data_IF_970060142327
#
_entry.id   IF_970060142327
#
_cell.length_a   1.000
_cell.length_b   1.000
_cell.length_c   1.000
_cell.angle_alpha   90.00
_cell.angle_beta   90.00
_cell.angle_gamma   90.00
#
_symmetry.space_group_name_H-M   'P 1'
#
loop_
_entity.id
_entity.type
_entity.pdbx_description
1 polymer ?
#
# COMPACT_ATOMS: atom_id res chain seq x y z
N UNK A 1 -10.75 1.08 6.54
CA UNK A 1 -10.64 2.55 7.02
C UNK A 1 -9.26 2.94 6.66
N UNK A 2 -8.17 3.11 5.54
CA UNK A 2 -7.14 3.36 5.08
C UNK A 2 -6.50 4.55 5.95
N UNK A 3 -7.24 5.45 6.99
CA UNK A 3 -6.45 6.66 7.49
C UNK A 3 -5.86 6.11 8.94
N UNK A 4 -6.12 4.80 9.40
CA UNK A 4 -5.72 3.89 10.58
C UNK A 4 -4.26 3.38 10.02
N UNK A 5 -4.33 2.65 9.24
CA UNK A 5 -3.13 1.92 9.14
C UNK A 5 -2.14 3.10 8.28
N UNK A 6 -2.33 3.53 7.67
CA UNK A 6 -1.14 5.18 7.00
C UNK A 6 -0.74 5.75 8.33
N UNK A 7 -1.72 6.18 9.57
CA UNK A 7 -1.10 6.41 10.94
C UNK A 7 -0.11 5.69 11.19
N UNK A 8 -0.61 4.19 11.80
CA UNK A 8 0.17 3.14 12.40
C UNK A 8 1.38 3.26 11.66
N UNK A 9 1.35 3.06 9.96
CA UNK A 9 3.15 2.33 9.46
C UNK A 9 3.59 4.14 9.41
N UNK A 10 2.59 5.32 9.37
CA UNK A 10 3.72 6.78 9.72
C UNK A 10 4.66 6.85 10.93
N UNK A 11 3.96 6.38 12.27
CA UNK A 11 4.06 6.42 13.47
C UNK A 11 5.52 5.39 13.71
N UNK A 12 5.05 3.83 13.25
CA UNK A 12 6.02 3.40 12.95
C UNK A 12 7.87 3.73 12.65
N UNK A 13 7.55 4.32 11.32
CA UNK A 13 8.47 4.50 10.69
C UNK A 13 9.34 6.07 11.35
N UNK A 14 8.87 6.66 12.19
CA UNK A 14 9.09 7.98 13.18
C UNK A 14 9.79 7.57 13.87
N UNK A 15 9.40 6.30 14.64
CA UNK A 15 10.07 5.57 15.95
C UNK A 15 11.49 4.63 15.58
N UNK A 16 11.22 4.23 14.50
CA UNK A 16 12.00 3.47 13.44
C UNK A 16 13.44 4.52 13.02
N UNK A 17 13.13 5.76 12.74
CA UNK A 17 13.91 6.65 12.52
C UNK A 17 14.70 7.25 14.28
N UNK A 18 13.91 7.56 14.93
CA UNK A 18 14.23 7.94 16.39
C UNK A 18 15.20 6.86 16.62
N UNK A 19 14.66 5.47 16.69
CA UNK A 19 15.66 4.57 16.76
C UNK A 19 17.12 4.62 16.45
N UNK A 20 17.37 4.59 15.24
CA UNK A 20 18.20 4.71 13.87
C UNK A 20 19.04 5.73 14.44
N UNK A 21 18.84 6.81 14.67
CA UNK A 21 19.40 7.90 15.58
C UNK A 21 19.88 7.57 17.05
N UNK A 22 19.17 7.54 17.84
CA UNK A 22 19.76 7.30 19.19
C UNK A 22 20.83 6.15 19.08
N UNK A 23 21.11 4.84 17.89
CA UNK A 23 22.12 4.10 18.01
C UNK A 23 22.99 4.87 17.69
N UNK A 24 22.78 5.65 16.35
CA UNK A 24 23.73 6.33 15.73
C UNK A 24 24.94 7.26 16.93
N UNK A 25 24.22 7.99 17.43
CA UNK A 25 24.54 8.86 18.62
C UNK A 25 25.12 7.65 20.08
N UNK A 26 24.64 6.73 20.48
CA UNK A 26 25.53 6.39 20.97
C UNK A 26 26.64 5.49 20.79
N UNK A 27 26.86 4.96 18.98
CA UNK A 27 27.65 4.00 18.59
C UNK A 27 28.99 5.29 18.36
N UNK A 28 28.72 6.46 17.75
CA UNK A 28 29.52 7.77 17.78
C UNK A 28 30.11 8.49 19.21
N UNK A 29 29.53 8.72 20.26
CA UNK A 29 29.82 8.47 21.23
C UNK A 29 30.55 7.68 21.87
N UNK A 30 30.34 6.37 21.64
CA UNK A 30 31.30 5.20 22.41
C UNK A 30 32.98 5.23 21.60
N UNK A 31 32.59 5.36 20.46
CA UNK A 31 33.62 5.38 18.99
C UNK A 31 34.46 6.52 19.91
N UNK A 32 34.07 8.04 19.73
CA UNK A 32 34.87 8.86 20.85
C UNK A 32 35.43 8.88 21.80
N UNK A 33 34.55 8.20 22.81
CA UNK A 33 34.98 8.11 24.17
C UNK A 33 36.15 6.82 24.28
N UNK A 34 36.32 5.62 23.51
CA UNK A 34 37.10 4.55 23.09
C UNK A 34 38.37 5.32 22.19
N UNK A 35 38.05 6.49 21.45
CA UNK A 35 39.61 6.95 21.14
C UNK A 35 40.58 7.58 22.11
N UNK A 36 39.25 8.43 23.07
CA UNK A 36 40.15 9.37 24.01
C UNK A 36 40.82 8.32 24.79
N UNK A 37 40.02 7.45 25.45
CA UNK A 37 41.15 6.05 26.09
C UNK A 37 42.00 5.22 25.93
N UNK A 38 42.00 5.35 24.61
CA UNK A 38 43.30 4.59 23.74
C UNK A 38 44.42 5.65 23.71
N UNK A 39 43.81 6.70 23.37
CA UNK A 39 45.73 7.84 23.41
C UNK A 39 45.75 8.27 24.82
N UNK A 40 45.20 7.45 25.77
CA UNK A 40 45.01 8.07 27.40
C UNK A 40 45.99 6.09 27.78
N UNK A 41 45.51 5.53 27.65
CA UNK A 41 45.84 4.01 27.99
C UNK A 41 46.05 3.09 26.70
N UNK A 42 48.07 2.83 26.81
CA UNK A 42 48.47 2.13 26.37
C UNK A 42 48.18 1.06 25.06
N UNK A 43 47.57 -0.01 26.43
CA UNK A 43 46.90 -0.92 26.26
C UNK A 43 45.87 -1.63 27.06
N UNK A 44 44.47 -1.21 26.47
CA UNK A 44 43.17 -1.71 27.26
C UNK A 44 42.91 -1.84 26.01
N UNK A 45 42.05 -3.80 26.68
CA UNK A 45 40.95 -4.28 25.51
C UNK A 45 39.89 -3.07 25.05
N UNK A 46 40.06 -3.26 23.87
CA UNK A 46 38.39 -2.67 23.08
C UNK A 46 37.21 -3.22 23.44
N UNK A 47 36.78 -2.62 24.93
CA UNK A 47 35.12 -3.02 24.89
C UNK A 47 34.05 -3.15 23.79
N UNK A 48 33.63 -4.61 24.14
CA UNK A 48 32.51 -4.41 23.16
C UNK A 48 31.22 -4.39 23.11
N UNK A 49 31.18 -3.03 21.89
CA UNK A 49 30.32 -2.12 22.31
C UNK A 49 28.83 -3.08 22.10
N UNK A 50 28.06 -3.35 23.38
CA UNK A 50 27.07 -3.57 23.30
C UNK A 50 26.07 -2.41 22.89
N UNK A 51 24.88 -2.80 22.44
CA UNK A 51 23.56 -1.46 22.12
C UNK A 51 22.81 -1.54 23.06
N UNK A 52 22.49 -0.53 23.92
CA UNK A 52 21.72 -0.49 24.76
C UNK A 52 20.43 -1.24 24.83
N UNK A 53 19.29 -1.57 25.18
CA UNK A 53 18.58 -2.66 25.19
C UNK A 53 17.30 -1.83 24.86
N UNK A 54 17.07 -0.61 25.54
CA UNK A 54 15.92 0.64 25.55
C UNK A 54 15.94 0.45 23.91
N UNK A 55 16.86 1.18 22.98
CA UNK A 55 17.30 1.37 21.74
C UNK A 55 16.74 0.04 21.23
N UNK A 56 17.04 -1.55 21.72
CA UNK A 56 16.45 -2.38 20.82
C UNK A 56 15.06 -2.72 21.10
N UNK A 57 14.66 -2.49 21.90
CA UNK A 57 13.40 -3.06 22.23
C UNK A 57 12.37 -1.73 21.15
N UNK A 58 13.04 -0.40 21.39
CA UNK A 58 12.77 0.38 20.60
C UNK A 58 12.13 0.03 18.75
N UNK A 59 13.70 -0.55 18.54
CA UNK A 59 13.46 -0.83 16.78
C UNK A 59 12.47 -1.83 17.10
N UNK A 60 12.49 -3.00 17.70
CA UNK A 60 11.32 -3.82 17.75
C UNK A 60 9.74 -3.46 17.94
N UNK A 61 9.63 -2.88 18.68
CA UNK A 61 8.61 -2.39 18.64
C UNK A 61 7.95 -1.21 17.20
N UNK A 62 8.88 -0.74 16.82
CA UNK A 62 8.67 0.33 15.91
C UNK A 62 8.45 -0.63 14.54
N UNK A 63 9.41 -1.79 14.61
CA UNK A 63 9.38 -2.89 13.33
C UNK A 63 7.90 -3.32 13.31
N UNK A 64 7.39 -3.90 14.61
CA UNK A 64 6.04 -4.60 14.78
C UNK A 64 5.34 -3.47 14.30
N UNK A 65 5.39 -2.06 15.04
CA UNK A 65 3.74 -1.64 14.06
C UNK A 65 4.07 -1.16 12.72
N UNK A 66 5.24 -0.92 12.20
CA UNK A 66 5.53 -0.70 11.35
C UNK A 66 4.21 -2.19 10.04
N UNK A 67 4.99 -3.15 10.66
CA UNK A 67 4.21 -4.57 9.73
C UNK A 67 2.36 -4.67 10.16
N UNK A 68 2.21 -4.37 11.33
CA UNK A 68 0.26 -4.03 11.77
C UNK A 68 0.51 -3.53 10.72
N UNK A 69 0.85 -2.03 10.44
CA UNK A 69 0.07 -0.84 10.04
C UNK A 69 0.20 -1.55 8.07
N UNK A 70 0.77 -2.24 7.88
CA UNK A 70 1.39 -1.96 6.25
C UNK A 70 -0.13 -3.86 6.16
N UNK A 71 -0.25 -4.67 7.37
CA UNK A 71 -1.13 -5.96 7.15
C UNK A 71 -2.42 -4.99 7.29
N UNK A 72 -2.69 -4.61 8.41
CA UNK A 72 -3.61 -3.61 8.30
C UNK A 72 -4.25 -2.50 7.47
N UNK A 73 -3.26 -2.17 6.16
CA UNK A 73 -3.50 -1.83 4.94
C UNK A 73 -3.57 -2.32 3.73
N UNK A 74 -3.70 -3.55 3.92
CA UNK A 74 -3.75 -4.11 2.59
C UNK A 74 -4.90 -4.62 2.37
N UNK A 75 -6.14 -3.97 0.50
CA UNK A 75 -7.18 -4.37 0.84
C UNK A 75 -7.36 -5.92 0.80
N UNK A 76 -8.83 -6.29 1.04
CA UNK A 76 -9.65 -7.53 1.30
C UNK A 76 -9.33 -8.59 0.28
N UNK A 77 -8.96 -9.28 0.40
CA UNK A 77 -9.24 -10.67 -0.75
C UNK A 77 -10.54 -11.04 -1.38
N UNK A 78 -9.96 -10.78 -2.87
CA UNK A 78 -11.38 -11.73 -3.47
C UNK A 78 -11.78 -12.72 -3.38
N UNK A 79 -13.07 -12.87 -2.99
CA UNK A 79 -13.57 -14.26 -3.29
C UNK A 79 -12.83 -15.41 -4.55
N UNK A 80 -12.37 -16.56 -4.21
CA UNK A 80 -11.75 -17.71 -4.93
C UNK A 80 -12.49 -18.19 -6.18
N UNK A 81 -13.80 -17.98 -5.50
CA UNK A 81 -14.93 -18.77 -6.58
C UNK A 81 -15.81 -17.53 -7.36
N UNK A 82 -15.50 -18.04 -8.96
CA UNK A 82 -15.92 -17.04 -9.83
C UNK A 82 -17.38 -16.78 -9.83
N UNK A 83 -18.47 -17.50 -9.31
CA UNK A 83 -19.77 -17.56 -9.62
C UNK A 83 -20.37 -16.41 -7.88
N UNK A 84 -19.32 -16.45 -6.91
CA UNK A 84 -19.32 -15.16 -5.76
C UNK A 84 -18.64 -13.70 -6.30
N UNK A 85 -17.55 -14.03 -6.78
CA UNK A 85 -16.95 -12.96 -7.62
C UNK A 85 -17.56 -12.05 -8.54
N UNK A 86 -18.06 -12.65 -9.39
CA UNK A 86 -19.20 -12.16 -10.54
C UNK A 86 -20.66 -11.42 -9.74
N UNK A 87 -21.26 -12.37 -9.11
CA UNK A 87 -21.92 -12.15 -8.57
C UNK A 87 -22.19 -10.48 -7.59
N UNK A 88 -20.88 -10.75 -7.00
CA UNK A 88 -20.34 -9.40 -6.68
C UNK A 88 -20.39 -8.17 -7.19
N UNK A 89 -19.84 -8.00 -8.32
CA UNK A 89 -19.53 -7.40 -8.92
C UNK A 89 -21.15 -6.61 -9.61
N UNK A 90 -21.92 -7.85 -10.31
CA UNK A 90 -23.22 -7.48 -10.64
C UNK A 90 -23.96 -6.63 -9.91
N UNK A 91 -23.97 -6.74 -8.24
CA UNK A 91 -24.52 -6.25 -7.51
C UNK A 91 -24.11 -4.97 -7.05
N UNK A 92 -22.66 -4.66 -6.85
CA UNK A 92 -22.21 -3.42 -6.03
C UNK A 92 -21.77 -2.79 -7.02
N UNK A 93 -21.62 -2.93 -8.71
CA UNK A 93 -20.83 -2.29 -9.40
C UNK A 93 -19.42 -1.72 -9.38
N UNK A 94 -19.26 -0.74 -9.96
CA UNK A 94 -18.24 0.36 -9.62
C UNK A 94 -18.05 0.72 -8.07
N UNK A 95 -19.12 0.77 -7.28
CA UNK A 95 -19.54 1.68 -6.49
C UNK A 95 -18.34 0.88 -5.74
N UNK A 96 -19.26 -0.31 -5.42
CA UNK A 96 -18.26 -1.39 -4.84
C UNK A 96 -16.94 -2.02 -4.42
N UNK A 97 -16.14 -1.60 -5.70
CA UNK A 97 -15.09 -1.34 -5.91
C UNK A 97 -14.13 -0.16 -5.68
N UNK A 98 -14.86 0.91 -5.16
CA UNK A 98 -14.13 1.96 -5.01
C UNK A 98 -13.05 1.92 -3.64
N UNK A 99 -12.13 2.40 -4.29
CA UNK A 99 -11.24 2.31 -3.06
C UNK A 99 -11.72 3.50 -1.49
N UNK A 100 -10.19 3.63 -1.14
CA UNK A 100 -11.07 4.83 0.25
C UNK A 100 -11.02 5.52 -0.47
N UNK A 101 -10.02 6.15 -1.57
CA UNK A 101 -9.58 6.96 -1.86
C UNK A 101 -10.46 7.57 -2.93
N UNK A 102 -11.51 7.05 -2.97
CA UNK A 102 -12.82 7.60 -4.11
C UNK A 102 -12.50 7.05 -5.57
N UNK A 103 -11.20 6.60 -5.80
CA UNK A 103 -11.17 5.89 -7.07
C UNK A 103 -11.65 4.65 -7.49
N UNK A 104 -12.19 4.19 -8.50
CA UNK A 104 -12.05 2.91 -8.85
C UNK A 104 -11.24 1.81 -8.49
N UNK A 105 -11.20 0.98 -8.17
CA UNK A 105 -9.93 0.15 -8.00
C UNK A 105 -10.00 -0.15 -9.18
N UNK A 106 -8.04 -0.26 -9.21
CA UNK A 106 -7.42 -0.52 -10.78
C UNK A 106 -7.83 -2.37 -11.07
N UNK A 107 -8.13 -2.58 -10.42
CA UNK A 107 -8.23 -4.08 -10.56
C UNK A 107 -9.85 -4.59 -10.50
N UNK A 108 -10.67 -3.56 -10.77
CA UNK A 108 -12.09 -3.20 -11.24
C UNK A 108 -11.91 -4.28 -12.55
N UNK A 109 -12.71 -4.94 -13.07
CA UNK A 109 -12.23 -5.50 -14.75
C UNK A 109 -13.88 -5.17 -15.12
N UNK A 110 -14.61 -5.05 -14.91
CA UNK A 110 -16.40 -4.51 -15.01
C UNK A 110 -17.03 -5.88 -15.13
N UNK A 111 -18.13 -6.03 -15.70
CA UNK A 111 -19.04 -6.84 -15.77
C UNK A 111 -18.00 -8.14 -16.46
N UNK A 112 -18.25 -9.40 -16.25
CA UNK A 112 -17.27 -10.39 -16.95
C UNK A 112 -17.57 -10.94 -18.09
N UNK A 113 -19.25 -10.66 -17.73
CA UNK A 113 -20.10 -11.38 -19.24
C UNK A 113 -20.38 -10.59 -20.07
N UNK A 114 -19.77 -9.48 -19.76
CA UNK A 114 -20.38 -7.70 -21.04
C UNK A 114 -20.24 -8.31 -22.32
N UNK A 115 -18.68 -9.23 -22.50
CA UNK A 115 -18.90 -9.79 -24.15
C UNK A 115 -19.64 -10.26 -24.88
N UNK A 116 -20.18 -11.29 -23.77
CA UNK A 116 -21.24 -11.89 -24.17
C UNK A 116 -22.84 -11.72 -24.18
N UNK A 117 -23.08 -10.36 -23.59
CA UNK A 117 -23.88 -9.54 -23.21
C UNK A 117 -23.91 -8.66 -24.57
N UNK A 118 -22.78 -8.05 -24.97
CA UNK A 118 -23.04 -6.83 -25.76
C UNK A 118 -22.10 -7.36 -27.22
N UNK A 119 -21.96 -8.88 -27.41
CA UNK A 119 -22.08 -9.75 -28.77
C UNK A 119 -21.67 -9.29 -29.87
N UNK A 120 -20.19 -8.51 -29.38
CA UNK A 120 -19.75 -7.41 -30.47
C UNK A 120 -19.21 -8.08 -31.89
N UNK A 121 -18.94 -9.06 -31.69
CA UNK A 121 -19.38 -10.52 -33.13
C UNK A 121 -20.65 -10.40 -34.31
N UNK A 122 -21.67 -10.02 -33.02
CA UNK A 122 -23.11 -9.93 -33.76
C UNK A 122 -23.80 -9.07 -34.20
N UNK A 123 -22.99 -7.52 -34.10
CA UNK A 123 -23.71 -6.35 -34.38
C UNK A 123 -24.09 -6.29 -35.66
N UNK A 124 -25.43 -5.22 -35.45
CA UNK A 124 -25.72 -5.24 -37.09
C UNK A 124 -24.78 -4.04 -37.11
N UNK A 125 -23.67 -4.08 -38.05
CA UNK A 125 -23.11 -3.07 -38.90
C UNK A 125 -24.04 -1.84 -39.58
N UNK A 126 -24.60 -2.63 -40.18
CA UNK A 126 -25.64 -1.27 -41.02
C UNK A 126 -26.41 -0.60 -40.55
N UNK A 127 -27.03 -1.27 -39.30
CA UNK A 127 -28.39 -0.69 -38.72
C UNK A 127 -27.51 0.82 -37.63
N UNK A 128 -26.24 0.20 -36.78
CA UNK A 128 -25.46 1.46 -36.55
C UNK A 128 -25.03 2.53 -36.91
N UNK A 129 -24.85 1.88 -37.98
CA UNK A 129 -24.01 3.17 -39.25
C UNK A 129 -25.24 4.20 -39.43
N UNK A 130 -26.41 3.35 -39.78
CA UNK A 130 -27.85 4.37 -40.05
C UNK A 130 -28.07 4.68 -39.08
N UNK A 131 -28.05 4.59 -37.83
CA UNK A 131 -28.75 5.47 -36.46
C UNK A 131 -27.75 6.53 -36.44
N UNK A 132 -26.27 6.39 -36.79
CA UNK A 132 -25.26 7.20 -36.24
C UNK A 132 -25.75 8.21 -37.39
N UNK A 133 -25.73 7.94 -38.62
CA UNK A 133 -25.73 8.96 -39.51
C UNK A 133 -26.83 9.98 -39.31
N UNK A 134 -28.13 9.45 -38.86
CA UNK A 134 -29.41 9.45 -38.56
C UNK A 134 -29.35 10.82 -37.49
N UNK A 135 -28.73 10.05 -36.15
CA UNK A 135 -27.87 11.13 -34.94
C UNK A 135 -27.39 12.17 -35.31
N UNK A 136 -26.27 12.10 -36.28
CA UNK A 136 -25.57 13.11 -37.19
C UNK A 136 -26.35 14.43 -37.82
N UNK A 137 -27.04 13.86 -38.87
CA UNK A 137 -28.44 14.86 -39.03
C UNK A 137 -29.64 15.61 -37.65
N UNK A 138 -29.48 14.89 -37.33
CA UNK A 138 -30.73 15.24 -35.75
C UNK A 138 -29.69 16.45 -34.82
N UNK A 139 -28.33 16.54 -35.34
CA UNK A 139 -27.35 17.58 -35.13
C UNK A 139 -26.44 17.47 -33.07
N UNK A 140 -27.05 16.19 -32.98
CA UNK A 140 -26.35 15.62 -31.89
C UNK A 140 -26.26 16.20 -30.75
N UNK A 141 -27.75 16.27 -30.18
CA UNK A 141 -28.57 16.39 -28.97
C UNK A 141 -27.99 15.45 -28.37
N UNK A 142 -28.05 15.66 -26.59
CA UNK A 142 -27.90 14.79 -25.50
C UNK A 142 -28.45 13.88 -25.36
#
# INVERSE_FOLDING_TARGET
MTWISKSITGLGFLFLAHACYSAHEHSALQSASAATLSSLASHSPSAVATLPIDISIETVVAILAICLGLVLGTPELRPIQWRVWAGKIEREGEKGFMNGDGEVDKDYVGNPFRVLESRPGFVDIRKQRKEFAEWVREGGGP
#
